data_IF_663398398481
#
_entry.id   IF_663398398481
#
_cell.length_a   1.000
_cell.length_b   1.000
_cell.length_c   1.000
_cell.angle_alpha   90.00
_cell.angle_beta   90.00
_cell.angle_gamma   90.00
#
_symmetry.space_group_name_H-M   'P 1'
#
loop_
_entity.id
_entity.type
_entity.pdbx_description
1 polymer ?
#
# COMPACT_ATOMS: atom_id res chain seq x y z
N UNK A 1 -1.99 30.95 7.37
CA UNK A 1 -2.26 30.12 6.42
C UNK A 1 -3.81 29.40 6.42
N UNK A 2 -4.77 29.60 5.84
CA UNK A 2 -5.95 29.40 5.83
C UNK A 2 -5.87 28.18 4.76
N UNK A 3 -5.62 26.63 5.04
CA UNK A 3 -5.57 26.40 3.76
C UNK A 3 -6.65 26.00 3.47
N UNK A 4 -6.68 25.88 1.92
CA UNK A 4 -7.53 26.51 1.02
C UNK A 4 -8.03 25.13 0.51
N UNK A 5 -8.82 25.33 0.36
CA UNK A 5 -10.02 23.98 -0.41
C UNK A 5 -9.85 23.58 -1.41
N UNK A 6 -8.68 23.33 -2.21
CA UNK A 6 -7.36 23.05 -3.13
C UNK A 6 -6.90 21.86 -2.63
N UNK A 7 -6.16 22.03 -0.86
CA UNK A 7 -5.93 21.38 -0.29
C UNK A 7 -6.18 19.98 0.10
N UNK A 8 -7.26 19.93 0.06
CA UNK A 8 -8.18 18.83 0.22
C UNK A 8 -8.65 18.20 -1.04
N UNK A 9 -8.54 18.53 -2.30
CA UNK A 9 -9.08 17.52 -3.15
C UNK A 9 -7.72 16.17 -3.70
N UNK A 10 -6.91 16.24 -3.24
CA UNK A 10 -5.95 15.05 -3.36
C UNK A 10 -5.67 14.09 -2.70
N UNK A 11 -6.89 13.57 -1.94
CA UNK A 11 -6.86 12.22 -1.29
C UNK A 11 -6.28 11.04 -2.13
N UNK A 12 -5.89 11.27 -3.69
CA UNK A 12 -5.35 10.23 -4.52
C UNK A 12 -4.22 9.93 -4.53
N UNK A 13 -3.35 9.97 -3.49
CA UNK A 13 -1.86 10.17 -2.86
C UNK A 13 -2.17 10.00 -1.40
N UNK A 14 -1.25 8.15 -1.19
CA UNK A 14 -1.20 7.69 0.38
C UNK A 14 -0.23 8.52 1.08
N UNK A 15 -0.63 10.34 1.44
CA UNK A 15 0.85 10.96 1.80
C UNK A 15 0.03 12.11 2.88
N UNK A 16 0.57 11.63 3.60
CA UNK A 16 -0.10 12.62 5.31
C UNK A 16 -0.33 14.51 4.72
N UNK A 17 -0.65 15.23 4.96
CA UNK A 17 -0.75 16.68 4.79
C UNK A 17 0.76 17.05 5.11
N UNK A 18 1.06 17.08 6.67
CA UNK A 18 2.42 17.29 6.81
C UNK A 18 3.63 17.32 5.81
N UNK A 19 3.54 16.22 5.32
CA UNK A 19 4.16 15.39 4.42
C UNK A 19 4.29 16.29 3.34
N UNK A 20 2.86 16.70 2.56
CA UNK A 20 2.83 17.84 1.71
C UNK A 20 3.19 19.29 1.68
N UNK A 21 3.15 19.54 3.17
CA UNK A 21 3.48 20.72 3.75
C UNK A 21 5.23 20.82 3.41
N UNK A 22 5.79 20.17 4.07
CA UNK A 22 7.27 19.81 4.23
C UNK A 22 7.67 19.46 2.90
N UNK A 23 7.00 18.92 1.82
CA UNK A 23 7.49 19.22 0.06
C UNK A 23 7.21 20.50 -0.16
N UNK A 24 6.57 21.82 -0.16
CA UNK A 24 6.47 22.61 -0.42
C UNK A 24 7.49 23.91 0.83
N UNK A 25 8.06 22.73 1.70
CA UNK A 25 8.83 23.21 2.13
C UNK A 25 9.07 23.96 3.33
N UNK A 26 7.36 24.18 4.04
CA UNK A 26 7.48 24.91 5.14
C UNK A 26 7.54 23.79 6.06
N UNK A 27 8.40 24.34 7.60
CA UNK A 27 8.03 23.64 8.84
C UNK A 27 7.88 24.60 9.91
N UNK A 28 7.01 23.86 10.57
CA UNK A 28 7.25 24.06 12.09
C UNK A 28 7.11 23.01 12.98
N UNK A 29 7.30 23.51 14.36
CA UNK A 29 7.57 21.88 15.41
C UNK A 29 6.03 21.14 15.21
N UNK A 30 5.10 22.18 15.47
CA UNK A 30 3.32 21.26 15.49
C UNK A 30 3.28 21.11 14.13
N UNK A 31 3.56 21.06 13.62
CA UNK A 31 3.10 20.73 12.15
C UNK A 31 2.30 19.25 12.09
N UNK A 32 2.96 18.22 12.42
CA UNK A 32 2.41 16.78 12.69
C UNK A 32 0.66 16.91 13.20
N UNK A 33 1.01 17.66 14.13
CA UNK A 33 0.09 17.77 15.17
C UNK A 33 -0.91 18.61 14.43
N UNK A 34 -1.10 19.61 14.05
CA UNK A 34 -2.02 20.61 13.28
C UNK A 34 -2.56 20.07 11.94
N UNK A 35 -1.69 19.47 11.38
CA UNK A 35 -2.10 18.60 10.32
C UNK A 35 -2.92 17.52 10.39
N UNK A 36 -2.81 16.48 11.81
CA UNK A 36 -3.95 15.59 12.15
C UNK A 36 -4.87 16.50 13.29
N UNK A 37 -4.93 17.41 13.59
CA UNK A 37 -6.25 17.72 14.29
C UNK A 37 -7.35 18.94 13.19
N UNK A 38 -6.10 19.33 12.46
CA UNK A 38 -6.85 19.98 10.96
C UNK A 38 -7.89 18.84 9.97
N UNK A 39 -7.05 17.35 9.65
CA UNK A 39 -7.62 16.51 9.25
C UNK A 39 -9.14 16.23 10.15
N UNK A 40 -8.89 16.00 11.30
CA UNK A 40 -10.11 15.63 12.57
C UNK A 40 -11.04 16.61 12.42
N UNK A 41 -11.03 17.69 12.14
CA UNK A 41 -12.47 18.87 12.33
C UNK A 41 -12.56 18.91 10.66
N UNK A 42 -11.64 18.41 9.37
CA UNK A 42 -12.20 18.26 8.15
C UNK A 42 -13.16 17.55 7.92
N UNK A 43 -14.65 17.77 7.80
CA UNK A 43 -15.38 17.00 7.17
C UNK A 43 -15.51 16.45 6.09
N UNK A 44 -15.11 16.73 4.83
CA UNK A 44 -14.59 16.49 3.68
C UNK A 44 -13.46 15.14 3.75
N UNK A 45 -12.48 15.64 4.61
CA UNK A 45 -11.38 14.50 5.02
C UNK A 45 -11.87 13.27 6.06
N UNK A 46 -13.30 13.54 6.92
CA UNK A 46 -13.84 12.74 7.78
C UNK A 46 -14.52 11.75 6.66
N UNK A 47 -15.13 12.12 6.09
CA UNK A 47 -16.28 11.74 4.87
C UNK A 47 -15.65 10.74 4.02
N UNK A 48 -14.61 11.26 3.73
CA UNK A 48 -14.11 10.53 1.95
C UNK A 48 -12.70 9.47 2.86
N UNK A 49 -12.31 9.72 4.20
CA UNK A 49 -10.97 8.70 4.67
C UNK A 49 -11.59 7.43 4.12
N UNK A 50 -10.67 6.40 3.39
CA UNK A 50 -10.58 5.32 3.61
C UNK A 50 -10.58 4.39 5.25
N UNK A 51 -11.27 3.55 5.66
CA UNK A 51 -11.74 3.23 6.83
C UNK A 51 -10.88 2.41 7.07
N UNK A 52 -9.36 2.53 7.21
CA UNK A 52 -7.94 1.37 7.34
C UNK A 52 -8.36 0.37 8.78
N UNK A 53 -8.92 1.23 10.17
CA UNK A 53 -9.13 0.68 10.94
C UNK A 53 -10.62 0.19 11.34
N UNK A 54 -11.09 0.02 10.84
CA UNK A 54 -12.01 -1.24 11.27
C UNK A 54 -11.61 -2.53 11.84
N UNK A 55 -11.53 -2.56 13.34
CA UNK A 55 -11.20 -3.83 13.98
C UNK A 55 -11.35 -4.71 13.06
N UNK A 56 -10.81 -6.11 13.15
CA UNK A 56 -11.31 -7.53 12.81
C UNK A 56 -12.18 -7.48 13.47
N UNK A 57 -13.61 -7.39 13.04
CA UNK A 57 -14.52 -8.10 14.14
C UNK A 57 -13.81 -9.78 14.32
N UNK A 58 -13.64 -10.48 15.68
CA UNK A 58 -13.86 -11.83 15.83
C UNK A 58 -14.90 -12.52 15.43
N UNK A 59 -13.81 -13.13 14.55
CA UNK A 59 -14.92 -14.50 13.48
C UNK A 59 -15.25 -15.43 14.37
N UNK A 60 -16.06 -15.16 15.47
CA UNK A 60 -16.64 -16.70 16.02
C UNK A 60 -16.83 -18.18 15.07
N UNK A 61 -16.28 -19.11 15.39
CA UNK A 61 -16.75 -20.06 14.80
C UNK A 61 -18.12 -21.06 14.87
N UNK A 62 -18.82 -20.87 13.92
CA UNK A 62 -20.16 -21.32 13.49
C UNK A 62 -19.81 -22.91 14.50
N UNK A 63 -20.59 -22.86 15.51
CA UNK A 63 -21.15 -24.47 16.63
C UNK A 63 -22.26 -25.09 15.59
N UNK A 64 -22.20 -26.84 15.28
CA UNK A 64 -22.84 -27.03 14.58
C UNK A 64 -23.17 -28.65 15.60
N UNK A 65 -24.41 -28.56 15.68
CA UNK A 65 -24.39 -30.02 16.45
C UNK A 65 -24.83 -31.00 15.95
N UNK A 66 -25.46 -31.04 14.53
CA UNK A 66 -25.54 -31.63 13.41
C UNK A 66 -25.31 -31.80 12.53
N UNK A 67 -25.35 -32.77 11.46
CA UNK A 67 -25.06 -32.84 10.18
C UNK A 67 -26.76 -32.16 9.58
N UNK A 68 -26.47 -31.08 8.17
CA UNK A 68 -28.04 -30.61 7.83
C UNK A 68 -28.45 -29.58 8.56
N UNK A 69 -27.68 -29.26 9.43
CA UNK A 69 -28.27 -27.66 10.48
C UNK A 69 -27.86 -26.49 9.97
N UNK A 70 -26.85 -26.22 8.93
CA UNK A 70 -26.04 -25.27 8.81
C UNK A 70 -25.48 -25.03 6.73
N UNK A 71 -25.87 -24.72 6.21
CA UNK A 71 -25.72 -24.55 4.49
C UNK A 71 -25.17 -23.03 4.37
N UNK A 72 -24.15 -22.83 3.41
CA UNK A 72 -23.27 -21.79 3.22
C UNK A 72 -23.68 -22.00 1.11
N UNK A 73 -24.43 -20.56 0.88
CA UNK A 73 -24.57 -21.20 -0.34
C UNK A 73 -24.00 -19.75 -1.14
N UNK A 74 -23.18 -20.10 -1.99
CA UNK A 74 -22.56 -18.88 -2.71
C UNK A 74 -22.68 -19.26 -4.56
N UNK A 75 -23.11 -18.06 -5.06
CA UNK A 75 -23.32 -17.50 -6.46
C UNK A 75 -22.15 -17.40 -6.97
N UNK A 76 -21.31 -18.24 -8.15
CA UNK A 76 -20.07 -17.49 -8.49
C UNK A 76 -20.90 -16.87 -10.22
N UNK A 77 -20.37 -16.05 -10.34
CA UNK A 77 -21.35 -15.09 -11.48
C UNK A 77 -21.41 -15.78 -12.81
N UNK A 78 -21.89 -14.49 -13.70
CA UNK A 78 -22.04 -14.93 -15.17
C UNK A 78 -21.07 -15.34 -16.17
N UNK A 79 -20.66 -16.72 -16.10
CA UNK A 79 -19.88 -17.50 -16.88
C UNK A 79 -20.64 -17.01 -18.55
N UNK A 80 -19.91 -17.04 -19.66
CA UNK A 80 -20.42 -17.40 -21.06
C UNK A 80 -21.38 -18.36 -20.97
N UNK A 81 -22.48 -18.29 -22.16
CA UNK A 81 -23.85 -18.95 -21.62
C UNK A 81 -23.25 -20.41 -22.37
N UNK A 82 -23.10 -21.55 -21.35
CA UNK A 82 -23.09 -22.80 -21.37
C UNK A 82 -24.16 -23.14 -21.99
N UNK A 83 -24.52 -24.81 -22.39
CA UNK A 83 -25.30 -25.54 -22.70
C UNK A 83 -26.61 -25.27 -21.78
N UNK A 84 -27.84 -24.77 -23.00
CA UNK A 84 -29.26 -24.40 -22.29
C UNK A 84 -29.08 -22.75 -21.63
N UNK A 85 -28.72 -22.18 -21.76
CA UNK A 85 -28.29 -20.51 -21.60
C UNK A 85 -28.14 -20.04 -20.06
N UNK A 86 -27.35 -21.60 -19.26
CA UNK A 86 -26.77 -21.20 -17.90
C UNK A 86 -25.76 -20.43 -18.09
N UNK A 87 -25.69 -19.23 -16.97
CA UNK A 87 -24.49 -18.32 -16.88
C UNK A 87 -24.14 -18.57 -15.45
N UNK A 88 -24.81 -19.29 -14.40
CA UNK A 88 -24.01 -19.04 -13.12
C UNK A 88 -24.19 -20.66 -12.39
N UNK A 89 -23.32 -20.69 -11.42
CA UNK A 89 -23.26 -22.02 -10.79
C UNK A 89 -23.26 -21.44 -9.05
N UNK A 90 -24.41 -22.32 -8.67
CA UNK A 90 -24.96 -22.28 -7.31
C UNK A 90 -24.15 -23.58 -6.78
N UNK A 91 -23.27 -23.04 -5.78
CA UNK A 91 -22.55 -23.88 -4.83
C UNK A 91 -22.94 -23.60 -3.36
N UNK A 92 -23.66 -24.89 -2.79
CA UNK A 92 -23.81 -24.97 -1.17
C UNK A 92 -22.96 -26.23 -0.77
N UNK A 93 -22.56 -25.32 0.45
CA UNK A 93 -21.50 -26.03 1.00
C UNK A 93 -22.07 -26.90 2.82
N UNK A 94 -22.24 -27.45 3.17
CA UNK A 94 -22.63 -27.93 4.43
C UNK A 94 -21.12 -27.56 5.22
N UNK A 95 -21.84 -26.71 6.55
CA UNK A 95 -20.80 -26.20 7.35
C UNK A 95 -19.93 -27.56 8.85
N UNK A 96 -20.87 -28.96 8.47
CA UNK A 96 -20.59 -30.12 9.85
C UNK A 96 -19.51 -30.10 9.56
N UNK A 97 -18.52 -30.21 10.34
CA UNK A 97 -17.14 -30.56 10.77
C UNK A 97 -16.72 -32.07 11.57
N UNK A 98 -16.80 -32.74 11.13
CA UNK A 98 -16.63 -34.14 12.31
C UNK A 98 -15.38 -34.31 12.63
N UNK A 99 -15.42 -33.81 14.03
CA UNK A 99 -14.33 -33.55 15.31
C UNK A 99 -14.47 -35.25 15.69
N UNK A 100 -13.96 -36.32 15.70
CA UNK A 100 -13.72 -37.68 16.65
C UNK A 100 -13.49 -38.66 15.99
N UNK A 101 -13.23 -38.65 14.79
CA UNK A 101 -12.90 -39.84 14.00
C UNK A 101 -11.76 -39.87 13.21
N UNK A 102 -10.75 -40.50 12.93
CA UNK A 102 -9.65 -40.99 12.03
C UNK A 102 -10.57 -41.41 10.71
N UNK A 103 -10.98 -40.63 9.48
CA UNK A 103 -12.26 -40.95 8.86
C UNK A 103 -13.09 -39.34 7.87
N UNK A 104 -12.23 -39.47 6.91
CA UNK A 104 -12.49 -38.71 5.78
C UNK A 104 -13.27 -37.14 6.22
N UNK A 105 -12.49 -36.31 5.32
CA UNK A 105 -12.99 -34.72 4.69
C UNK A 105 -13.21 -34.85 3.64
N UNK A 106 -15.02 -35.11 3.73
CA UNK A 106 -15.59 -35.14 2.31
C UNK A 106 -15.43 -33.72 2.13
N UNK A 107 -14.72 -33.42 1.45
CA UNK A 107 -14.78 -32.01 0.38
C UNK A 107 -15.61 -32.16 -0.67
N UNK A 108 -17.14 -32.00 -0.77
CA UNK A 108 -17.76 -32.03 -1.92
C UNK A 108 -17.17 -31.19 -3.31
N UNK A 109 -16.39 -31.46 -3.94
CA UNK A 109 -16.28 -31.35 -5.38
C UNK A 109 -17.56 -31.59 -6.11
N UNK A 110 -18.92 -30.33 -6.01
CA UNK A 110 -19.85 -30.60 -6.66
C UNK A 110 -20.11 -29.69 -7.75
N UNK A 111 -19.53 -28.95 -8.92
CA UNK A 111 -20.26 -28.39 -10.26
C UNK A 111 -21.66 -29.25 -10.07
N UNK A 112 -22.84 -29.01 -9.35
CA UNK A 112 -23.92 -29.85 -9.47
C UNK A 112 -25.07 -29.15 -11.11
N UNK A 113 -24.26 -30.15 -11.37
CA UNK A 113 -25.68 -29.91 -12.95
C UNK A 113 -26.26 -30.98 -12.13
N UNK A 114 -27.50 -30.45 -11.77
CA UNK A 114 -28.55 -31.29 -10.63
C UNK A 114 -29.28 -32.05 -11.98
N UNK A 115 -28.96 -33.20 -11.94
CA UNK A 115 -29.75 -34.55 -11.95
C UNK A 115 -29.83 -35.59 -10.96
N UNK A 116 -31.36 -35.42 -10.13
CA UNK A 116 -31.43 -36.21 -9.44
C UNK A 116 -31.98 -37.73 -9.92
N UNK A 117 -31.04 -38.74 -9.49
CA UNK A 117 -31.03 -39.80 -9.84
C UNK A 117 -30.58 -41.01 -8.53
N UNK A 118 -31.05 -41.54 -7.80
CA UNK A 118 -30.99 -42.18 -6.99
C UNK A 118 -30.32 -43.52 -7.36
N UNK A 119 -28.50 -43.85 -6.32
CA UNK A 119 -28.15 -44.60 -6.06
C UNK A 119 -26.90 -45.02 -5.25
N UNK A 120 -26.58 -44.94 -4.24
CA UNK A 120 -25.80 -45.59 -2.97
C UNK A 120 -24.70 -46.61 -3.50
N UNK A 121 -23.67 -46.57 -3.64
CA UNK A 121 -22.55 -47.55 -3.64
C UNK A 121 -21.38 -47.18 -3.04
N UNK A 122 -20.71 -47.36 -2.13
CA UNK A 122 -19.76 -46.73 -1.71
C UNK A 122 -18.17 -47.27 -2.12
N UNK A 123 -17.56 -47.28 -3.25
CA UNK A 123 -16.72 -47.60 -4.02
C UNK A 123 -15.85 -46.62 -4.66
N UNK A 124 -15.86 -45.35 -4.45
CA UNK A 124 -15.16 -43.92 -4.69
C UNK A 124 -14.64 -43.31 -4.22
N UNK A 125 -13.58 -44.24 -3.03
CA UNK A 125 -12.43 -43.35 -2.39
C UNK A 125 -11.08 -43.67 -2.94
N UNK A 126 -10.94 -44.10 -4.50
CA UNK A 126 -10.03 -44.30 -4.98
C UNK A 126 -9.12 -43.78 -6.08
N UNK A 127 -9.55 -42.42 -6.10
CA UNK A 127 -9.22 -42.05 -8.18
C UNK A 127 -8.65 -41.20 -8.17
N UNK A 128 -7.41 -41.40 -8.33
CA UNK A 128 -6.36 -39.72 -8.57
C UNK A 128 -6.77 -38.76 -9.02
N UNK A 129 -6.01 -37.67 -8.92
CA UNK A 129 -7.34 -36.47 -8.77
C UNK A 129 -6.31 -36.25 -10.61
N UNK A 130 -7.10 -35.76 -11.23
CA UNK A 130 -7.14 -35.50 -12.84
C UNK A 130 -5.41 -35.07 -13.10
N UNK A 131 -5.12 -34.16 -11.90
CA UNK A 131 -3.10 -33.30 -12.04
C UNK A 131 -2.62 -34.17 -12.05
N UNK A 132 -2.90 -35.43 -11.14
CA UNK A 132 -1.92 -36.75 -10.96
C UNK A 132 -2.17 -38.04 -12.05
N UNK A 133 -3.40 -38.12 -12.62
CA UNK A 133 -3.19 -39.15 -13.56
C UNK A 133 -2.90 -38.83 -14.83
N UNK A 134 -3.15 -37.26 -14.98
CA UNK A 134 -2.38 -36.76 -16.61
C UNK A 134 -0.69 -36.31 -16.08
N UNK A 135 -0.22 -36.96 -15.14
CA UNK A 135 0.93 -35.92 -14.94
C UNK A 135 1.85 -36.82 -15.90
N UNK A 136 2.25 -35.82 -17.24
CA UNK A 136 3.68 -36.59 -17.82
C UNK A 136 5.11 -36.10 -17.04
N UNK A 137 5.52 -37.00 -17.23
CA UNK A 137 6.94 -36.58 -16.34
C UNK A 137 8.09 -36.08 -17.52
N UNK A 138 7.72 -36.47 -18.82
CA UNK A 138 8.69 -35.67 -20.06
C UNK A 138 7.84 -34.84 -20.46
N UNK A 139 6.60 -34.44 -20.67
CA UNK A 139 6.48 -32.99 -21.06
C UNK A 139 6.74 -32.13 -19.57
N UNK A 140 6.55 -32.84 -18.57
CA UNK A 140 7.05 -32.03 -17.53
C UNK A 140 8.20 -31.55 -17.28
N UNK A 141 9.06 -32.04 -17.85
CA UNK A 141 10.49 -32.04 -17.73
C UNK A 141 10.88 -30.66 -18.61
N UNK A 142 10.66 -31.13 -19.65
CA UNK A 142 10.25 -30.15 -21.05
C UNK A 142 10.00 -28.74 -20.62
N UNK A 143 8.60 -28.66 -20.02
CA UNK A 143 8.32 -27.37 -19.54
C UNK A 143 8.75 -27.00 -18.71
N UNK A 144 9.29 -27.63 -17.48
CA UNK A 144 10.23 -27.41 -16.88
C UNK A 144 11.64 -26.70 -17.08
N UNK A 145 12.39 -27.10 -18.58
CA UNK A 145 13.14 -26.64 -18.76
C UNK A 145 13.34 -25.26 -19.66
N UNK A 146 12.42 -25.17 -20.37
CA UNK A 146 11.85 -24.19 -21.17
C UNK A 146 11.23 -22.84 -19.77
N UNK A 147 10.35 -22.72 -19.08
CA UNK A 147 10.44 -21.85 -18.00
C UNK A 147 12.06 -21.73 -17.30
N UNK A 148 12.89 -22.48 -17.04
CA UNK A 148 13.91 -22.08 -16.50
C UNK A 148 14.92 -21.46 -17.94
N UNK A 149 14.60 -21.48 -18.89
CA UNK A 149 15.42 -20.37 -20.08
C UNK A 149 14.61 -19.51 -19.77
N UNK A 150 13.22 -19.32 -19.65
CA UNK A 150 13.04 -17.98 -19.54
C UNK A 150 12.81 -17.09 -18.48
N UNK A 151 13.25 -17.68 -17.50
CA UNK A 151 13.69 -16.72 -16.04
C UNK A 151 14.08 -15.61 -16.00
N UNK A 152 15.33 -15.61 -17.56
CA UNK A 152 16.08 -14.59 -17.46
C UNK A 152 15.44 -13.23 -17.95
N UNK A 153 14.61 -13.55 -19.04
CA UNK A 153 13.30 -12.65 -19.67
C UNK A 153 12.59 -12.79 -18.69
N UNK A 154 11.73 -13.25 -17.64
CA UNK A 154 11.38 -13.08 -17.10
C UNK A 154 11.37 -11.82 -15.72
N UNK A 155 12.30 -12.20 -15.71
CA UNK A 155 13.61 -11.24 -14.56
C UNK A 155 13.81 -9.96 -15.03
N UNK A 156 14.40 -9.47 -16.23
CA UNK A 156 14.25 -8.29 -17.16
C UNK A 156 13.20 -7.76 -17.43
N UNK A 157 12.20 -8.63 -17.66
CA UNK A 157 10.51 -7.71 -18.08
C UNK A 157 10.07 -7.15 -16.71
N UNK A 158 10.25 -8.16 -15.23
CA UNK A 158 10.18 -7.24 -14.01
C UNK A 158 11.18 -6.10 -13.56
N UNK A 159 12.64 -6.25 -13.82
CA UNK A 159 13.18 -5.10 -13.57
C UNK A 159 13.15 -3.91 -14.23
N UNK A 160 11.98 -4.22 -15.71
CA UNK A 160 12.12 -3.00 -16.61
C UNK A 160 10.93 -2.79 -15.95
N UNK A 161 10.00 -3.30 -15.58
CA UNK A 161 8.68 -3.00 -14.99
C UNK A 161 8.85 -1.97 -13.53
N UNK A 162 10.01 -2.62 -12.38
CA UNK A 162 10.18 -1.76 -11.52
C UNK A 162 10.95 -0.57 -11.68
N UNK A 163 11.90 -0.37 -12.39
CA UNK A 163 12.47 0.71 -13.09
C UNK A 163 11.51 2.05 -13.56
N UNK A 164 10.62 1.64 -14.41
CA UNK A 164 9.45 2.62 -15.20
C UNK A 164 8.88 2.74 -13.81
N UNK A 165 8.08 2.04 -13.26
CA UNK A 165 7.80 2.14 -12.14
C UNK A 165 8.61 3.72 -10.98
N UNK A 166 9.55 2.76 -10.79
CA UNK A 166 10.04 4.16 -10.20
C UNK A 166 10.31 5.80 -10.69
N UNK A 167 10.70 5.28 -12.12
CA UNK A 167 10.68 6.60 -12.84
C UNK A 167 9.35 7.56 -13.03
N UNK A 168 8.30 6.55 -12.93
CA UNK A 168 6.95 7.43 -12.96
C UNK A 168 6.65 7.70 -11.24
N UNK A 169 7.70 7.29 -10.59
CA UNK A 169 7.32 8.14 -9.39
C UNK A 169 7.84 9.09 -8.97
N UNK A 170 9.42 8.95 -9.27
CA UNK A 170 10.25 10.06 -9.39
C UNK A 170 9.76 11.57 -10.44
N UNK A 171 8.85 11.16 -11.34
CA UNK A 171 8.43 12.40 -12.53
C UNK A 171 7.21 12.51 -11.35
N UNK A 172 6.28 12.07 -10.50
CA UNK A 172 5.39 12.13 -10.28
C UNK A 172 5.92 13.52 -9.04
N UNK A 173 6.90 12.75 -7.76
CA UNK A 173 7.41 13.82 -6.88
C UNK A 173 8.25 14.81 -7.49
N UNK A 174 9.08 14.80 -8.38
CA UNK A 174 10.19 16.21 -8.83
C UNK A 174 8.51 17.25 -9.60
N UNK A 175 7.72 16.57 -10.69
CA UNK A 175 6.67 17.91 -10.35
C UNK A 175 5.85 18.35 -9.64
N UNK A 176 5.71 18.11 -8.47
CA UNK A 176 5.37 18.58 -7.17
C UNK A 176 6.46 19.58 -6.26
N UNK A 177 7.57 19.23 -6.86
CA UNK A 177 8.66 20.11 -5.80
C UNK A 177 8.42 21.69 -6.50
N UNK A 178 8.60 22.78 -5.85
CA UNK A 178 8.40 23.83 -6.10
C UNK A 178 9.91 24.42 -5.43
N UNK A 179 10.56 25.26 -7.02
CA UNK A 179 12.27 25.61 -6.55
C UNK A 179 11.82 26.81 -5.22
N UNK A 180 12.27 27.04 -4.30
CA UNK A 180 12.08 27.89 -3.52
C UNK A 180 13.34 28.82 -3.61
N UNK A 181 12.92 30.07 -3.50
CA UNK A 181 13.98 31.02 -3.11
C UNK A 181 13.92 31.94 -1.50
N UNK A 182 14.93 31.94 -1.23
CA UNK A 182 14.82 32.84 0.35
C UNK A 182 15.13 34.10 0.62
N UNK A 183 14.79 34.69 1.01
CA UNK A 183 14.97 36.19 1.24
C UNK A 183 16.40 36.41 2.35
N UNK A 184 17.09 37.63 2.28
CA UNK A 184 18.04 37.50 3.85
C UNK A 184 17.26 38.11 5.11
N UNK A 185 17.61 37.40 5.71
CA UNK A 185 16.80 37.41 7.06
C UNK A 185 15.93 35.99 7.63
N UNK A 186 15.28 35.75 6.47
CA UNK A 186 14.36 34.30 6.67
C UNK A 186 15.24 33.42 7.47
N UNK A 187 14.07 32.63 8.45
CA UNK A 187 14.58 31.34 9.39
C UNK A 187 14.39 30.03 8.78
N UNK A 188 15.35 29.49 8.53
CA UNK A 188 15.47 27.98 7.96
C UNK A 188 15.97 26.95 8.55
N UNK A 189 15.35 26.04 8.63
CA UNK A 189 15.87 24.59 9.10
C UNK A 189 17.06 23.78 7.79
N UNK A 190 17.79 22.97 8.37
CA UNK A 190 19.03 22.80 7.31
C UNK A 190 18.63 21.11 7.83
N UNK A 191 18.83 20.39 6.77
CA UNK A 191 19.15 18.86 6.83
C UNK A 191 20.35 18.39 7.65
N UNK A 192 20.11 17.24 8.41
CA UNK A 192 21.31 17.04 9.39
C UNK A 192 21.72 15.90 8.43
N UNK A 193 23.55 15.95 8.12
CA UNK A 193 24.12 15.26 7.18
C UNK A 193 24.19 13.84 8.06
N UNK A 194 23.89 12.77 6.75
CA UNK A 194 24.02 11.54 6.59
C UNK A 194 25.10 10.85 7.33
N UNK A 195 26.55 11.94 7.79
CA UNK A 195 28.09 11.60 8.51
C UNK A 195 27.71 11.52 9.41
N UNK A 196 26.83 12.35 10.62
CA UNK A 196 26.37 12.23 11.64
C UNK A 196 25.85 10.85 11.79
N UNK A 197 26.39 10.00 13.20
CA UNK A 197 24.74 9.01 12.95
C UNK A 197 24.02 8.95 13.87
N UNK A 198 22.88 9.66 12.92
CA UNK A 198 21.44 9.53 13.26
C UNK A 198 20.81 8.39 13.43
N UNK A 199 20.46 8.04 14.25
CA UNK A 199 19.05 6.48 14.56
C UNK A 199 17.78 7.18 13.14
N UNK A 200 17.24 6.43 12.95
CA UNK A 200 16.35 6.18 12.40
C UNK A 200 15.43 7.21 13.08
N UNK A 201 15.29 7.26 14.02
CA UNK A 201 14.52 8.02 15.02
C UNK A 201 14.62 9.65 15.21
N UNK A 202 16.16 9.83 14.90
CA UNK A 202 16.21 11.14 15.61
C UNK A 202 15.80 12.19 14.34
N UNK A 203 16.13 13.59 14.99
CA UNK A 203 15.59 14.52 14.04
C UNK A 203 16.43 14.73 13.12
N UNK A 204 15.69 14.82 11.43
CA UNK A 204 16.37 14.94 10.24
C UNK A 204 17.00 16.16 9.88
N UNK A 205 15.96 17.20 10.43
CA UNK A 205 16.18 18.86 10.27
C UNK A 205 17.01 19.63 11.82
N UNK A 206 18.03 19.96 11.40
CA UNK A 206 18.75 21.03 12.23
C UNK A 206 18.43 23.00 12.49
N UNK A 207 18.51 23.30 13.26
CA UNK A 207 18.50 24.83 13.36
C UNK A 207 17.58 25.14 14.58
N UNK A 208 16.78 26.64 14.40
CA UNK A 208 17.32 27.52 13.66
C UNK A 208 18.08 27.76 12.95
N UNK A 209 18.43 28.78 11.54
CA UNK A 209 18.94 29.13 11.40
C UNK A 209 18.57 30.42 10.42
N UNK A 210 19.15 31.25 10.36
CA UNK A 210 19.09 32.80 9.86
C UNK A 210 19.93 32.94 8.46
N UNK A 211 18.99 33.25 7.12
CA UNK A 211 19.91 34.01 6.13
C UNK A 211 20.25 34.91 6.15
N UNK A 212 21.85 35.23 5.77
CA UNK A 212 22.54 36.29 5.60
C UNK A 212 23.15 36.89 4.25
N UNK A 213 23.23 35.77 3.33
CA UNK A 213 23.63 36.50 2.19
C UNK A 213 22.96 34.81 1.40
N UNK A 214 22.75 35.56 -0.47
CA UNK A 214 22.75 34.74 -1.68
C UNK A 214 23.71 35.16 -2.02
N UNK A 215 24.36 33.58 -2.56
CA UNK A 215 25.93 33.86 -3.17
C UNK A 215 25.43 33.73 -4.76
N UNK A 216 24.50 32.66 -4.65
CA UNK A 216 24.41 32.00 -6.08
C UNK A 216 22.59 31.78 -6.01
N UNK A 217 21.68 31.57 -7.30
CA UNK A 217 20.58 31.18 -7.35
C UNK A 217 20.67 29.52 -6.61
N UNK A 218 19.92 29.71 -5.26
CA UNK A 218 19.60 28.66 -4.79
C UNK A 218 20.67 28.54 -3.48
N UNK A 219 21.72 28.85 -3.49
CA UNK A 219 22.80 28.60 -2.70
C UNK A 219 23.02 29.70 -1.56
N UNK A 220 22.55 29.75 -0.42
CA UNK A 220 22.81 30.84 0.87
C UNK A 220 23.80 30.80 1.73
N UNK A 221 24.25 31.38 2.15
CA UNK A 221 24.51 31.63 3.89
C UNK A 221 23.68 31.51 4.49
N UNK A 222 24.45 31.00 5.93
CA UNK A 222 23.45 30.73 6.83
C UNK A 222 24.14 30.64 8.30
N UNK A 223 23.48 31.93 9.60
CA UNK A 223 24.15 32.27 10.69
C UNK A 223 23.42 31.51 11.78
N UNK A 224 23.81 31.11 12.49
CA UNK A 224 23.13 30.40 13.47
C UNK A 224 22.58 31.46 14.80
N UNK A 225 21.77 31.20 15.74
CA UNK A 225 21.30 32.14 16.63
C UNK A 225 21.61 33.28 17.63
N UNK A 226 23.24 32.59 17.56
CA UNK A 226 24.37 33.12 18.52
C UNK A 226 25.03 33.92 17.75
N UNK A 227 24.56 34.16 16.23
CA UNK A 227 25.52 35.03 15.35
C UNK A 227 26.76 34.32 14.22
N UNK A 228 26.94 32.84 14.99
CA UNK A 228 27.83 32.01 13.93
C UNK A 228 27.53 31.79 12.52
N UNK A 229 28.26 32.21 11.77
CA UNK A 229 28.33 32.27 9.85
C UNK A 229 28.57 30.67 10.32
N UNK A 230 28.00 29.88 9.43
CA UNK A 230 27.92 28.50 8.82
C UNK A 230 29.36 28.58 7.96
N UNK A 231 30.20 27.51 8.26
CA UNK A 231 31.44 27.07 7.51
C UNK A 231 31.35 27.39 6.11
N UNK A 232 30.56 26.27 5.14
CA UNK A 232 30.02 25.65 3.90
C UNK A 232 28.56 26.86 3.24
N UNK A 233 28.33 27.23 2.35
CA UNK A 233 27.17 28.11 1.48
C UNK A 233 26.47 26.64 1.74
N UNK A 234 24.65 26.97 1.30
CA UNK A 234 24.42 25.51 1.46
C UNK A 234 22.96 25.78 -0.01
N UNK A 235 22.94 24.93 -0.04
CA UNK A 235 21.95 24.59 -1.51
C UNK A 235 20.56 24.25 -0.82
N UNK A 236 19.15 24.92 -1.86
CA UNK A 236 17.98 24.67 -1.37
C UNK A 236 18.01 23.15 -1.85
N UNK A 237 18.28 22.50 -3.05
CA UNK A 237 17.54 21.56 -3.48
C UNK A 237 16.88 20.16 -2.63
N UNK A 238 17.85 20.55 -1.43
CA UNK A 238 16.80 19.55 -0.32
C UNK A 238 17.38 19.56 1.20
N UNK A 239 18.18 20.73 1.04
CA UNK A 239 19.32 20.36 2.39
C UNK A 239 18.49 21.72 3.21
N UNK A 240 16.99 22.51 2.86
CA UNK A 240 16.97 23.82 3.29
C UNK A 240 15.36 23.56 3.63
N UNK A 241 14.92 24.04 4.36
CA UNK A 241 13.29 24.51 5.14
C UNK A 241 12.88 25.82 5.32
N UNK A 242 12.00 26.84 5.16
CA UNK A 242 11.29 27.55 5.99
C UNK A 242 10.53 27.01 7.22
N UNK A 243 11.15 28.06 8.07
CA UNK A 243 11.00 28.06 9.30
C UNK A 243 9.53 28.97 9.19
N UNK A 244 8.53 28.67 9.29
CA UNK A 244 7.14 29.04 9.41
C UNK A 244 6.87 29.50 10.41
N UNK A 245 7.04 30.80 11.13
CA UNK A 245 6.88 31.17 12.94
C UNK A 245 5.18 31.80 12.64
N UNK A 246 4.36 30.48 12.28
CA UNK A 246 3.29 30.82 12.83
C UNK A 246 2.46 30.90 14.18
N UNK A 247 2.96 32.39 14.59
CA UNK A 247 2.26 32.91 16.05
C UNK A 247 0.48 33.44 15.63
N UNK A 248 0.27 32.61 16.33
CA UNK A 248 -1.42 32.81 16.19
C UNK A 248 -2.24 32.28 15.28
#
# INVERSE_FOLDING_TARGET
MRFTRAAVETIRERRSLAQKVTRQGYFWPTLVKDATDFAKRCESCQRFATLIHCPATSMEPVQIACPFEQWGINILGSFPPATAQKKFIIMAVEYFTKEGDRGMVQGLENTAKFHCSRKSTSERANRETQRIARYDVAKNQEERVFDLTMIEEKRDAAYARILHHKGLMMRSYNRQIRPRCFQVGDLVLKKVEVSKHVGKLDPRWEGPFKVTKVKKPRTYKLQDMEGKDLPRPWNVHEKILHMSNLRS
#
